data_IF_430757767428
#
_entry.id   IF_430757767428
#
_cell.length_a   1.000
_cell.length_b   1.000
_cell.length_c   1.000
_cell.angle_alpha   90.00
_cell.angle_beta   90.00
_cell.angle_gamma   90.00
#
_symmetry.space_group_name_H-M   'P 1'
#
loop_
_entity.id
_entity.type
_entity.pdbx_description
1 polymer ?
#
# COMPACT_ATOMS: atom_id res chain seq x y z
N UNK A 1 -22.51 -8.12 -10.69
CA UNK A 1 -22.82 -6.98 -9.48
C UNK A 1 -21.69 -5.80 -9.98
N UNK A 2 -22.38 -4.72 -9.78
CA UNK A 2 -21.56 -3.80 -10.19
C UNK A 2 -21.08 -3.05 -8.55
N UNK A 3 -19.61 -3.48 -8.60
CA UNK A 3 -18.99 -3.18 -7.45
C UNK A 3 -18.39 -2.11 -7.76
N UNK A 4 -19.12 -1.40 -6.80
CA UNK A 4 -18.83 -0.24 -6.90
C UNK A 4 -17.58 -0.05 -5.85
N UNK A 5 -16.85 1.08 -6.24
CA UNK A 5 -15.49 1.44 -5.29
C UNK A 5 -15.93 1.66 -3.83
N UNK A 6 -14.97 1.72 -2.96
CA UNK A 6 -14.90 2.23 -1.55
C UNK A 6 -13.52 2.62 -0.87
N UNK A 7 -13.24 3.20 -0.10
CA UNK A 7 -12.03 3.19 0.99
C UNK A 7 -11.45 2.19 1.13
N UNK A 8 -10.14 1.57 0.52
CA UNK A 8 -8.91 0.35 0.89
C UNK A 8 -8.14 1.06 1.00
N UNK A 9 -7.84 0.21 2.54
CA UNK A 9 -6.10 0.46 3.14
C UNK A 9 -5.61 -0.72 3.60
N UNK A 10 -4.62 -0.76 2.93
CA UNK A 10 -3.45 -1.46 3.16
C UNK A 10 -2.25 -1.40 4.43
N UNK A 11 -1.64 -2.34 5.08
CA UNK A 11 -1.04 -1.59 5.96
C UNK A 11 0.40 -2.62 5.97
N UNK A 12 1.12 -1.93 6.43
CA UNK A 12 2.60 -2.91 6.62
C UNK A 12 3.97 -2.06 6.95
N UNK A 13 4.82 -2.95 7.46
CA UNK A 13 5.85 -2.01 8.19
C UNK A 13 7.27 -2.33 6.85
N UNK A 14 8.36 -1.35 6.37
CA UNK A 14 9.36 -1.41 5.71
C UNK A 14 10.91 -0.59 6.73
N UNK A 15 11.64 -0.58 6.18
CA UNK A 15 12.52 -0.04 6.51
C UNK A 15 12.66 1.44 6.17
N UNK A 16 12.80 1.86 7.57
CA UNK A 16 12.95 3.72 7.50
C UNK A 16 13.92 4.12 6.80
N UNK A 17 14.69 3.36 6.55
CA UNK A 17 15.72 4.14 5.42
C UNK A 17 15.01 4.10 3.82
N UNK A 18 13.88 3.01 3.83
CA UNK A 18 13.46 3.08 1.86
C UNK A 18 11.98 3.78 2.09
N UNK A 19 11.73 4.04 3.19
CA UNK A 19 10.26 4.76 3.30
C UNK A 19 9.73 5.83 2.38
N UNK A 20 10.88 6.76 2.28
CA UNK A 20 10.57 7.52 1.29
C UNK A 20 10.30 7.03 -0.68
N UNK A 21 11.43 6.40 -0.55
CA UNK A 21 11.74 5.29 -2.28
C UNK A 21 10.14 4.29 -1.82
N UNK A 22 9.22 4.25 -1.16
CA UNK A 22 8.48 3.56 -0.82
C UNK A 22 6.89 4.81 -1.42
N UNK A 23 7.25 5.87 -0.58
CA UNK A 23 6.27 6.62 -0.36
C UNK A 23 5.96 6.94 -2.81
N UNK A 24 7.09 7.83 -3.17
CA UNK A 24 7.52 8.06 -4.31
C UNK A 24 6.99 7.09 -5.50
N UNK A 25 7.34 5.83 -4.93
CA UNK A 25 7.49 4.68 -6.52
C UNK A 25 6.31 3.94 -6.05
N UNK A 26 6.01 3.50 -5.15
CA UNK A 26 4.44 2.36 -4.71
C UNK A 26 3.99 3.00 -5.15
N UNK A 27 3.35 4.49 -5.19
CA UNK A 27 2.39 4.68 -5.56
C UNK A 27 1.88 4.94 -7.33
N UNK A 28 3.00 5.13 -7.70
CA UNK A 28 3.60 5.32 -9.10
C UNK A 28 3.29 3.50 -9.79
N UNK A 29 3.40 2.55 -9.52
CA UNK A 29 3.36 1.48 -9.61
C UNK A 29 2.44 0.70 -9.54
N UNK A 30 1.44 1.44 -8.53
CA UNK A 30 -0.11 1.14 -8.63
C UNK A 30 -0.84 1.52 -9.32
N UNK A 31 -0.55 3.29 -9.31
CA UNK A 31 -1.43 3.63 -10.47
C UNK A 31 -0.88 3.26 -11.81
N UNK A 32 0.15 2.68 -12.38
CA UNK A 32 0.59 2.47 -13.89
C UNK A 32 -0.15 1.21 -14.16
N UNK A 33 -0.47 -0.11 -12.80
CA UNK A 33 -1.05 -1.34 -13.39
C UNK A 33 -2.38 -1.42 -12.97
N UNK A 34 -2.89 -0.49 -12.01
CA UNK A 34 -4.04 -0.18 -11.64
C UNK A 34 -4.95 0.68 -11.91
N UNK A 35 -4.75 2.11 -12.59
CA UNK A 35 -5.19 3.26 -12.87
C UNK A 35 -5.84 3.85 -11.90
N UNK A 36 -5.26 3.51 -10.61
CA UNK A 36 -5.73 4.34 -8.69
C UNK A 36 -4.95 5.13 -8.37
N UNK A 37 -4.98 5.92 -7.91
CA UNK A 37 -4.46 6.82 -7.58
C UNK A 37 -4.32 6.20 -5.96
N UNK A 38 -3.43 6.68 -5.10
CA UNK A 38 -3.70 6.45 -3.76
C UNK A 38 -2.51 7.20 -2.83
N UNK A 39 -3.04 7.21 -1.73
CA UNK A 39 -2.23 7.74 -0.98
C UNK A 39 -1.30 7.30 -0.20
N UNK A 40 -0.10 7.69 -0.07
CA UNK A 40 1.20 6.94 1.24
C UNK A 40 1.26 7.39 2.05
N UNK A 41 1.32 7.34 3.62
CA UNK A 41 1.74 7.92 4.65
C UNK A 41 2.47 6.20 5.33
N UNK A 42 3.93 6.88 5.35
CA UNK A 42 4.96 6.76 6.09
C UNK A 42 4.90 7.26 7.63
N UNK A 43 4.95 6.27 8.40
CA UNK A 43 5.48 6.98 9.86
C UNK A 43 7.17 6.52 10.00
N UNK A 44 7.49 8.21 9.54
CA UNK A 44 8.74 8.18 9.85
C UNK A 44 9.71 8.23 10.98
N UNK A 45 8.88 8.07 11.79
CA UNK A 45 9.74 8.09 13.69
C UNK A 45 9.58 6.93 14.36
N UNK A 46 9.21 5.68 13.44
CA UNK A 46 9.68 4.38 14.23
C UNK A 46 10.85 4.11 14.85
N UNK A 47 10.68 3.20 16.30
CA UNK A 47 11.86 2.91 16.89
C UNK A 47 12.22 1.70 16.12
N UNK A 48 14.04 1.47 16.31
CA UNK A 48 14.20 0.62 15.82
C UNK A 48 14.68 -0.04 14.01
N UNK A 49 14.35 1.58 13.40
CA UNK A 49 14.42 1.47 12.00
C UNK A 49 13.62 1.18 11.34
N UNK A 50 12.51 0.74 11.72
CA UNK A 50 10.96 0.83 11.19
C UNK A 50 9.71 1.28 10.58
N UNK A 51 9.78 1.59 10.04
CA UNK A 51 8.17 2.41 9.54
C UNK A 51 7.24 1.86 9.31
N UNK A 52 5.87 1.87 9.58
CA UNK A 52 4.78 1.70 9.11
C UNK A 52 4.48 2.20 7.97
N UNK A 53 3.98 1.73 7.33
CA UNK A 53 3.53 2.37 6.13
C UNK A 53 1.77 2.22 5.49
N UNK A 54 1.08 3.13 5.44
CA UNK A 54 -0.36 3.19 5.39
C UNK A 54 -0.75 3.52 3.96
N UNK A 55 -1.22 2.10 3.34
CA UNK A 55 -1.54 2.76 1.69
C UNK A 55 -3.09 3.04 1.32
N UNK A 56 -3.61 3.79 1.19
CA UNK A 56 -4.98 4.74 0.98
C UNK A 56 -5.49 4.35 -0.27
N UNK A 57 -6.70 4.09 -0.58
CA UNK A 57 -6.88 4.19 -2.62
C UNK A 57 -8.68 3.86 -2.20
N UNK A 58 -9.15 3.80 -3.61
CA UNK A 58 -10.47 3.95 -3.55
C UNK A 58 -10.80 2.52 -5.02
N UNK A 59 -11.16 1.72 -4.62
CA UNK A 59 -11.26 0.71 -5.19
C UNK A 59 -12.48 -0.48 -4.66
N UNK A 60 -12.82 -1.70 -5.50
CA UNK A 60 -13.84 -2.51 -5.37
C UNK A 60 -13.11 -3.61 -4.89
N UNK A 61 -13.87 -4.40 -4.18
CA UNK A 61 -12.86 -5.65 -3.17
C UNK A 61 -12.01 -6.56 -4.01
N UNK A 62 -12.06 -6.51 -5.40
CA UNK A 62 -11.58 -7.49 -6.13
C UNK A 62 -10.20 -6.84 -6.56
N UNK A 63 -10.18 -5.70 -7.16
CA UNK A 63 -9.01 -4.16 -7.37
C UNK A 63 -8.76 -4.44 -6.53
N UNK A 64 -8.75 -4.19 -5.07
CA UNK A 64 -8.26 -4.24 -3.89
C UNK A 64 -7.21 -5.42 -3.20
N UNK A 65 -7.53 -6.59 -3.80
CA UNK A 65 -6.85 -7.75 -3.47
C UNK A 65 -5.97 -8.29 -4.36
N UNK A 66 -6.59 -7.75 -5.48
CA UNK A 66 -5.44 -7.48 -6.14
C UNK A 66 -4.14 -6.73 -6.38
N UNK A 67 -4.76 -5.53 -6.05
CA UNK A 67 -3.26 -4.70 -5.74
C UNK A 67 -2.58 -5.24 -4.59
N UNK A 68 -3.12 -6.07 -3.47
CA UNK A 68 -2.36 -6.19 -2.09
C UNK A 68 -1.31 -7.57 -3.02
N UNK A 69 -1.97 -8.62 -3.26
CA UNK A 69 -0.80 -9.62 -4.17
C UNK A 69 -0.36 -8.95 -5.28
N UNK A 70 -0.19 -8.07 -5.98
CA UNK A 70 0.54 -7.18 -7.10
C UNK A 70 2.15 -6.53 -5.97
N UNK A 71 1.68 -5.76 -5.23
CA UNK A 71 2.11 -5.04 -4.06
C UNK A 71 3.36 -6.17 -3.01
N UNK A 72 2.72 -7.21 -2.62
CA UNK A 72 3.11 -8.44 -2.12
C UNK A 72 3.68 -8.96 -2.47
N UNK A 73 3.99 -9.08 -3.94
CA UNK A 73 4.87 -10.21 -4.99
C UNK A 73 5.82 -9.63 -5.38
N UNK A 74 5.68 -8.28 -5.17
CA UNK A 74 7.04 -7.13 -6.28
C UNK A 74 7.70 -6.40 -5.52
N UNK A 75 7.33 -6.16 -4.42
CA UNK A 75 7.79 -4.95 -3.52
C UNK A 75 8.41 -5.80 -1.92
N UNK A 76 9.41 -5.98 -1.29
CA UNK A 76 9.84 -6.33 -0.13
C UNK A 76 9.85 -5.65 1.09
N UNK A 77 8.45 -5.97 1.82
CA UNK A 77 8.38 -5.43 2.99
C UNK A 77 8.90 -6.23 4.22
N UNK A 78 9.48 -5.50 5.94
CA UNK A 78 9.32 -5.93 7.28
C UNK A 78 8.32 -6.73 7.27
N UNK A 79 7.17 -6.73 7.35
CA UNK A 79 6.19 -7.38 7.82
C UNK A 79 5.10 -7.73 5.85
N UNK A 80 4.23 -8.58 6.53
CA UNK A 80 3.45 -9.07 5.36
C UNK A 80 2.93 -7.61 5.04
N UNK A 81 2.16 -7.09 4.03
CA UNK A 81 1.17 -6.33 3.53
C UNK A 81 -0.21 -6.64 4.33
N UNK A 82 -1.28 -5.80 4.42
CA UNK A 82 -2.47 -6.28 4.91
C UNK A 82 -3.79 -5.70 4.30
N UNK A 83 -4.40 -5.99 3.42
CA UNK A 83 -5.82 -5.22 4.13
C UNK A 83 -6.41 -5.31 4.73
N UNK A 84 -6.75 -3.77 5.50
CA UNK A 84 -7.41 -3.68 6.63
C UNK A 84 -9.08 -3.45 6.32
N UNK A 85 -10.05 -4.29 6.51
CA UNK A 85 -11.42 -3.61 6.32
C UNK A 85 -11.58 -2.26 7.44
N UNK A 86 -12.01 -1.33 6.75
CA UNK A 86 -12.58 -0.42 7.74
C UNK A 86 -14.11 -1.05 7.82
#
# INVERSE_FOLDING_TARGET
MNKKDKPQTIKTTVWSEFSNLYVEQLGKAIRRKFFVDCGIEGDFTGLGGKSELIIRFLANDDQATDTLEYITRIWQFVETPELVSQ
#
